data_IF_952296312156
#
_entry.id   IF_952296312156
#
_cell.length_a   1.000
_cell.length_b   1.000
_cell.length_c   1.000
_cell.angle_alpha   90.00
_cell.angle_beta   90.00
_cell.angle_gamma   90.00
#
_symmetry.space_group_name_H-M   'P 1'
#
loop_
_entity.id
_entity.type
_entity.pdbx_description
1 polymer ?
#
# COMPACT_ATOMS: atom_id res chain seq x y z
N UNK A 1 13.11 23.91 -15.86
CA UNK A 1 11.86 23.90 -16.18
C UNK A 1 11.32 23.53 -18.11
N UNK A 2 11.32 22.68 -18.14
CA UNK A 2 11.44 22.49 -19.43
C UNK A 2 9.83 22.46 -19.90
N UNK A 3 9.77 22.41 -21.48
CA UNK A 3 8.70 22.01 -21.77
C UNK A 3 8.54 20.87 -22.68
N UNK A 4 7.01 20.54 -22.56
CA UNK A 4 7.14 19.17 -22.80
C UNK A 4 6.41 18.61 -24.20
N UNK A 5 6.65 20.36 -25.05
CA UNK A 5 7.05 19.98 -26.59
C UNK A 5 8.00 19.20 -26.98
N UNK A 6 7.42 18.40 -27.56
CA UNK A 6 8.79 16.79 -27.99
C UNK A 6 8.68 15.68 -26.98
N UNK A 7 7.37 15.30 -26.36
CA UNK A 7 7.24 13.91 -25.88
C UNK A 7 7.52 13.12 -26.81
N UNK A 8 9.20 12.38 -25.96
CA UNK A 8 9.11 11.13 -26.68
C UNK A 8 8.10 10.25 -26.57
N UNK A 9 8.09 8.75 -27.31
CA UNK A 9 7.37 7.65 -27.77
C UNK A 9 6.75 7.05 -25.93
N UNK A 10 8.26 7.34 -25.00
CA UNK A 10 7.90 7.18 -23.73
C UNK A 10 6.66 7.09 -22.88
N UNK A 11 6.23 8.81 -23.41
CA UNK A 11 5.32 9.96 -23.01
C UNK A 11 3.80 9.84 -23.49
N UNK A 12 4.33 9.38 -25.29
CA UNK A 12 2.77 9.75 -25.50
C UNK A 12 2.08 8.26 -26.04
N UNK A 13 2.25 7.15 -25.05
CA UNK A 13 1.68 5.99 -25.64
C UNK A 13 0.44 5.87 -24.53
N UNK A 14 -0.17 7.26 -23.75
CA UNK A 14 -1.37 7.36 -23.03
C UNK A 14 -2.37 8.73 -24.08
N UNK A 15 -2.94 7.89 -24.87
CA UNK A 15 -4.16 8.58 -25.68
C UNK A 15 -5.27 9.21 -24.44
N UNK A 16 -5.28 8.42 -23.36
CA UNK A 16 -6.23 8.41 -22.39
C UNK A 16 -5.97 9.39 -21.54
N UNK A 17 -4.35 10.34 -21.27
CA UNK A 17 -4.56 10.82 -20.85
C UNK A 17 -4.11 12.03 -21.46
N UNK A 18 -4.18 13.00 -22.76
CA UNK A 18 -3.28 13.23 -23.37
C UNK A 18 -3.52 14.69 -23.42
N UNK A 19 -4.87 15.07 -22.78
CA UNK A 19 -5.56 16.12 -22.47
C UNK A 19 -5.58 16.94 -20.73
N UNK A 20 -4.60 15.87 -20.09
CA UNK A 20 -3.77 16.16 -18.80
C UNK A 20 -2.36 16.79 -18.55
N UNK A 21 -1.86 16.80 -19.99
CA UNK A 21 -0.33 16.94 -20.48
C UNK A 21 0.05 17.79 -20.11
N UNK A 22 1.07 18.77 -19.54
CA UNK A 22 1.15 20.06 -19.10
C UNK A 22 2.29 20.53 -19.94
N UNK A 23 2.37 21.99 -20.83
CA UNK A 23 3.61 22.18 -21.48
C UNK A 23 4.78 22.06 -20.88
N UNK A 24 4.77 22.49 -19.17
CA UNK A 24 5.63 22.41 -18.29
C UNK A 24 5.87 22.37 -17.19
N UNK A 25 6.52 21.57 -16.28
CA UNK A 25 6.40 21.18 -14.54
C UNK A 25 7.03 22.10 -13.68
N UNK A 26 6.00 22.85 -12.71
CA UNK A 26 6.69 23.79 -11.68
C UNK A 26 6.90 22.77 -10.69
N UNK A 27 8.33 23.00 -10.32
CA UNK A 27 8.92 22.47 -8.66
C UNK A 27 8.89 23.81 -8.17
N UNK A 28 8.68 23.68 -6.71
CA UNK A 28 8.78 24.45 -5.73
C UNK A 28 10.28 23.45 -5.03
N UNK A 29 11.33 24.70 -4.85
CA UNK A 29 12.19 24.71 -3.39
C UNK A 29 12.05 24.39 -2.80
N UNK A 30 11.89 23.27 -1.94
CA UNK A 30 11.40 23.32 -0.39
C UNK A 30 12.45 23.73 0.82
N UNK A 31 13.36 24.27 0.00
CA UNK A 31 14.68 25.12 0.91
C UNK A 31 15.24 26.17 0.64
N UNK A 32 15.40 26.95 1.41
CA UNK A 32 17.13 28.12 1.06
C UNK A 32 17.91 27.94 0.97
N UNK A 33 18.40 26.42 1.02
CA UNK A 33 19.58 25.90 0.62
C UNK A 33 19.41 24.29 -0.21
N UNK A 34 20.03 24.48 -1.26
CA UNK A 34 20.04 23.07 -2.27
C UNK A 34 21.35 22.30 -2.19
N UNK A 35 21.20 21.37 -1.74
CA UNK A 35 22.32 20.17 -1.80
C UNK A 35 22.98 20.07 -3.32
N UNK A 36 24.20 19.39 -3.02
CA UNK A 36 24.48 18.83 -4.82
C UNK A 36 23.77 17.89 -5.25
N UNK A 37 23.09 16.93 -4.63
CA UNK A 37 22.82 16.16 -5.37
C UNK A 37 21.10 16.55 -5.69
N UNK A 38 20.53 17.59 -5.19
CA UNK A 38 19.23 18.25 -5.80
C UNK A 38 19.73 19.30 -7.12
N UNK A 39 20.76 19.73 -6.83
CA UNK A 39 21.40 20.32 -8.57
C UNK A 39 21.65 19.98 -9.46
N UNK A 40 22.56 18.36 -9.03
CA UNK A 40 22.43 17.29 -10.13
C UNK A 40 20.93 17.11 -10.86
N UNK A 41 20.33 16.71 -9.24
CA UNK A 41 18.84 16.10 -9.77
C UNK A 41 18.07 17.03 -11.04
N UNK A 42 18.38 18.32 -10.78
CA UNK A 42 17.47 19.33 -11.60
C UNK A 42 18.18 19.73 -12.76
N UNK A 43 19.73 19.81 -13.38
CA UNK A 43 19.86 19.52 -14.08
C UNK A 43 19.85 18.48 -15.27
N UNK A 44 20.33 17.04 -14.67
CA UNK A 44 19.39 16.53 -15.54
C UNK A 44 17.90 16.15 -15.64
N UNK A 45 17.21 16.46 -14.77
CA UNK A 45 15.81 16.99 -15.00
C UNK A 45 16.01 18.06 -16.71
N UNK A 46 16.66 19.37 -16.44
CA UNK A 46 16.95 20.74 -17.12
C UNK A 46 17.18 19.78 -19.04
N UNK A 47 18.11 19.11 -18.79
CA UNK A 47 18.37 18.44 -20.24
C UNK A 47 18.02 16.95 -20.71
N UNK A 48 16.94 16.31 -20.13
CA UNK A 48 16.27 15.35 -20.58
C UNK A 48 15.14 15.55 -21.69
N UNK A 49 15.04 16.48 -21.76
CA UNK A 49 13.60 17.09 -22.86
C UNK A 49 12.77 15.82 -22.73
N UNK A 50 12.68 15.06 -21.93
CA UNK A 50 11.41 13.82 -22.21
C UNK A 50 11.73 12.82 -23.00
N UNK A 51 12.81 12.96 -23.53
CA UNK A 51 13.53 11.25 -24.04
C UNK A 51 13.73 10.18 -23.54
N UNK A 52 13.76 10.25 -21.87
CA UNK A 52 14.28 9.47 -21.53
C UNK A 52 13.42 9.16 -20.01
N UNK A 53 12.74 8.17 -19.46
CA UNK A 53 11.99 7.97 -18.46
C UNK A 53 13.23 8.49 -17.00
N UNK A 54 12.36 9.14 -16.25
CA UNK A 54 13.28 9.29 -15.05
C UNK A 54 12.05 8.79 -13.98
N UNK A 55 12.83 7.44 -13.53
CA UNK A 55 12.19 6.97 -12.20
C UNK A 55 13.20 7.05 -11.06
N UNK A 56 12.41 7.50 -9.65
CA UNK A 56 12.63 7.49 -8.59
C UNK A 56 12.29 6.03 -7.80
N UNK A 57 13.49 5.58 -7.12
CA UNK A 57 12.90 4.48 -5.97
C UNK A 57 12.20 4.45 -5.06
N UNK A 58 10.81 3.93 -4.91
CA UNK A 58 10.30 4.17 -4.08
C UNK A 58 11.03 3.59 -2.21
N UNK A 59 10.65 4.05 -1.12
CA UNK A 59 11.20 3.84 -0.04
C UNK A 59 11.62 4.71 1.11
N UNK A 60 11.80 5.80 0.87
CA UNK A 60 12.34 6.78 1.84
C UNK A 60 11.31 7.94 1.58
N UNK A 61 10.84 8.42 3.21
CA UNK A 61 9.78 9.19 3.18
C UNK A 61 11.00 10.75 3.43
N UNK A 62 12.20 10.93 2.92
CA UNK A 62 13.03 11.74 3.49
C UNK A 62 12.76 12.90 2.40
N UNK A 63 12.20 13.84 3.23
CA UNK A 63 11.17 15.02 2.45
C UNK A 63 13.04 16.17 1.56
N UNK A 64 13.87 15.79 2.10
CA UNK A 64 15.06 15.94 1.12
C UNK A 64 15.31 15.87 -0.70
N UNK A 65 15.06 14.52 -0.91
CA UNK A 65 15.55 14.00 -1.86
C UNK A 65 13.96 14.41 -3.31
N UNK A 66 13.09 13.46 -3.75
CA UNK A 66 12.59 13.73 -4.93
C UNK A 66 10.84 14.39 -4.44
N UNK A 67 10.67 14.55 -3.11
CA UNK A 67 9.16 14.73 -2.61
C UNK A 67 8.51 15.82 -3.15
N UNK A 68 9.37 16.86 -3.05
CA UNK A 68 9.47 17.93 -3.74
C UNK A 68 8.71 18.15 -5.20
N UNK A 69 9.00 17.18 -5.61
CA UNK A 69 8.27 16.39 -7.32
C UNK A 69 6.67 16.25 -7.16
N UNK A 70 6.39 15.35 -5.77
CA UNK A 70 5.32 14.43 -5.51
C UNK A 70 3.91 14.88 -6.45
N UNK A 71 3.48 16.25 -7.00
CA UNK A 71 2.51 16.35 -7.55
C UNK A 71 2.60 15.62 -8.96
N UNK A 72 3.80 15.41 -9.57
CA UNK A 72 4.42 14.73 -10.69
C UNK A 72 4.59 13.75 -11.06
N UNK A 73 4.56 12.70 -9.67
CA UNK A 73 5.29 11.58 -9.69
C UNK A 73 4.19 10.46 -10.03
N UNK A 74 4.14 9.19 -10.81
CA UNK A 74 3.44 8.10 -11.41
C UNK A 74 4.01 7.44 -10.59
N UNK A 75 3.17 6.18 -10.21
CA UNK A 75 3.78 4.56 -9.55
C UNK A 75 3.42 3.62 -10.13
N UNK A 76 4.79 3.34 -10.69
CA UNK A 76 4.64 2.03 -11.94
C UNK A 76 5.19 0.85 -11.24
N UNK A 77 4.14 0.10 -10.42
CA UNK A 77 4.95 -0.82 -9.97
C UNK A 77 5.65 -0.63 -8.81
N UNK A 78 6.95 -1.00 -8.77
CA UNK A 78 7.61 -0.47 -7.12
C UNK A 78 8.74 0.87 -6.99
N UNK A 79 8.26 1.25 -8.28
CA UNK A 79 9.11 2.74 -9.11
C UNK A 79 7.92 4.06 -9.12
N UNK A 80 8.59 5.22 -9.09
CA UNK A 80 7.75 6.23 -9.38
C UNK A 80 8.34 6.73 -10.39
N UNK A 81 7.47 7.00 -11.68
CA UNK A 81 8.05 7.76 -12.69
C UNK A 81 7.70 9.62 -12.56
N UNK A 82 8.80 9.86 -13.04
CA UNK A 82 8.20 11.95 -13.27
C UNK A 82 7.20 11.59 -14.58
N UNK A 83 5.92 12.47 -14.26
CA UNK A 83 5.55 12.41 -15.19
C UNK A 83 4.61 14.10 -15.69
N UNK A 84 4.54 14.86 -16.77
CA UNK A 84 4.44 15.98 -16.94
C UNK A 84 2.98 15.99 -16.54
N UNK A 85 2.20 15.22 -15.87
CA UNK A 85 0.75 15.36 -15.07
C UNK A 85 0.85 15.88 -14.07
N UNK A 86 0.15 16.83 -13.49
CA UNK A 86 -0.07 17.17 -11.92
C UNK A 86 -1.23 16.60 -11.92
N UNK A 87 -0.98 15.71 -10.44
CA UNK A 87 -2.42 15.22 -9.86
C UNK A 87 -2.11 15.69 -8.62
N UNK A 88 -2.89 16.41 -8.09
CA UNK A 88 -3.41 16.96 -6.65
C UNK A 88 -3.45 15.52 -5.67
N UNK A 89 -2.53 15.51 -4.59
CA UNK A 89 -2.25 14.59 -3.67
C UNK A 89 -2.83 14.65 -2.59
N UNK A 90 -3.72 14.15 -1.72
CA UNK A 90 -4.21 13.63 -0.50
C UNK A 90 -2.49 14.20 0.45
N UNK A 91 -2.84 14.79 1.37
CA UNK A 91 -1.34 14.82 2.34
C UNK A 91 -1.13 13.54 2.60
N UNK A 92 -1.36 12.52 2.20
CA UNK A 92 -0.97 11.40 2.70
C UNK A 92 0.22 10.62 1.75
N UNK A 93 1.22 10.77 2.55
CA UNK A 93 2.23 10.00 1.86
C UNK A 93 2.27 8.55 1.29
N UNK A 94 1.28 7.61 1.65
CA UNK A 94 1.23 6.06 1.48
C UNK A 94 0.81 6.17 0.23
N UNK A 95 -0.28 7.12 -0.20
CA UNK A 95 -1.01 7.87 -1.69
C UNK A 95 -0.09 8.22 -2.84
N UNK A 96 1.50 8.80 -2.51
CA UNK A 96 2.01 9.52 -3.31
C UNK A 96 1.79 9.13 -4.74
N UNK A 97 1.78 9.88 -5.71
CA UNK A 97 1.61 9.45 -7.38
C UNK A 97 0.54 8.89 -7.82
N UNK A 98 0.08 9.52 -9.15
CA UNK A 98 -1.29 8.93 -9.51
C UNK A 98 -0.76 7.51 -10.10
N UNK A 99 -1.95 6.55 -10.54
CA UNK A 99 -1.97 5.71 -10.83
C UNK A 99 -2.66 5.46 -12.13
N UNK A 100 -2.02 4.85 -13.05
CA UNK A 100 -2.00 4.32 -14.58
C UNK A 100 -2.27 2.90 -14.74
N UNK A 101 -4.04 2.94 -14.39
CA UNK A 101 -4.28 1.12 -13.55
C UNK A 101 -3.68 0.32 -15.13
N UNK A 102 -4.13 0.79 -16.20
CA UNK A 102 -3.56 0.04 -17.41
C UNK A 102 -2.09 -0.65 -17.32
N UNK A 103 -1.43 0.42 -17.63
CA UNK A 103 0.11 0.52 -17.34
C UNK A 103 0.48 -0.27 -16.50
N UNK A 104 -0.20 0.28 -15.02
CA UNK A 104 0.60 -0.49 -13.85
C UNK A 104 -0.21 -1.88 -13.77
N UNK A 105 -1.30 -2.24 -14.19
CA UNK A 105 -1.75 -3.77 -14.44
C UNK A 105 -0.76 -4.61 -15.30
N UNK A 106 -0.06 -3.72 -16.46
CA UNK A 106 0.83 -4.60 -16.94
C UNK A 106 2.16 -5.25 -16.64
N UNK A 107 2.54 -4.26 -15.56
CA UNK A 107 3.98 -3.83 -15.21
C UNK A 107 3.72 -5.44 -13.89
N UNK A 108 2.50 -4.97 -13.22
CA UNK A 108 2.05 -6.42 -12.07
C UNK A 108 2.06 -7.84 -12.31
N UNK A 109 1.63 -8.03 -14.31
CA UNK A 109 1.26 -8.74 -14.12
C UNK A 109 2.87 -9.80 -14.73
N UNK A 110 3.59 -9.11 -14.81
CA UNK A 110 4.98 -9.34 -15.18
C UNK A 110 5.67 -9.72 -14.02
N UNK A 111 6.00 -9.20 -13.07
CA UNK A 111 6.35 -9.73 -11.86
C UNK A 111 6.84 -10.99 -12.02
N UNK A 112 8.29 -11.15 -11.41
CA UNK A 112 8.42 -12.57 -10.95
C UNK A 112 8.42 -12.51 -9.48
N UNK A 113 8.02 -13.59 -9.12
CA UNK A 113 7.48 -13.89 -7.15
C UNK A 113 8.60 -14.86 -6.98
N UNK A 114 9.51 -15.28 -6.91
CA UNK A 114 10.50 -16.10 -6.78
C UNK A 114 10.23 -17.33 -5.44
N UNK A 115 9.10 -18.17 -6.01
CA UNK A 115 8.39 -18.88 -5.36
C UNK A 115 8.09 -17.98 -3.78
N UNK A 116 7.63 -17.04 -3.61
CA UNK A 116 7.19 -15.97 -2.40
C UNK A 116 5.85 -17.00 -1.44
N UNK A 117 5.59 -17.57 -2.51
CA UNK A 117 4.05 -18.43 -1.88
C UNK A 117 4.22 -19.54 -1.54
N UNK A 118 5.54 -20.00 -1.74
CA UNK A 118 6.14 -21.67 -0.62
C UNK A 118 6.52 -21.53 0.29
N UNK A 119 5.57 -22.91 0.98
CA UNK A 119 6.29 -23.17 2.61
C UNK A 119 7.18 -23.63 3.20
N UNK A 120 7.90 -24.47 1.55
CA UNK A 120 9.57 -24.60 1.76
C UNK A 120 10.27 -24.06 2.16
N UNK A 121 10.12 -22.84 1.75
CA UNK A 121 11.77 -21.37 2.06
C UNK A 121 11.07 -20.78 2.94
N UNK A 122 12.90 -20.58 3.85
CA UNK A 122 12.43 -19.86 4.90
C UNK A 122 12.18 -17.94 4.49
N UNK A 123 10.63 -17.53 4.89
CA UNK A 123 10.86 -16.11 5.04
C UNK A 123 11.63 -15.72 6.26
N UNK A 124 12.56 -14.94 5.33
CA UNK A 124 13.32 -13.99 6.70
C UNK A 124 12.58 -12.39 6.99
N UNK A 125 12.75 -11.97 7.74
CA UNK A 125 12.33 -10.41 8.14
C UNK A 125 12.47 -9.89 7.10
N UNK A 126 13.61 -9.79 6.59
CA UNK A 126 14.05 -8.73 5.39
C UNK A 126 12.70 -8.91 4.34
N UNK A 127 12.53 -10.23 3.61
CA UNK A 127 11.72 -10.67 2.88
C UNK A 127 9.99 -10.43 3.08
N UNK A 128 9.98 -10.36 4.42
CA UNK A 128 8.47 -10.17 4.84
C UNK A 128 8.51 -8.90 5.24
N UNK A 129 9.07 -7.79 5.45
CA UNK A 129 9.36 -6.53 5.56
C UNK A 129 9.53 -5.45 4.02
N UNK A 130 10.15 -5.97 3.39
CA UNK A 130 9.61 -5.91 1.41
C UNK A 130 8.39 -5.81 1.37
N UNK A 131 7.84 -7.28 1.35
CA UNK A 131 6.42 -7.49 1.07
C UNK A 131 5.53 -5.88 1.18
N UNK A 132 5.69 -5.25 2.12
CA UNK A 132 4.94 -4.15 2.58
C UNK A 132 4.61 -3.25 1.60
N UNK A 133 5.92 -2.84 0.83
CA UNK A 133 5.49 -2.24 -0.59
C UNK A 133 4.84 -2.86 -1.39
N UNK A 134 5.10 -4.05 -1.87
CA UNK A 134 4.49 -4.61 -3.07
C UNK A 134 2.30 -4.79 -2.40
N UNK A 135 2.54 -5.01 -1.31
CA UNK A 135 0.74 -4.77 -0.94
C UNK A 135 0.01 -4.08 -0.63
N UNK A 136 1.10 -2.73 -0.53
CA UNK A 136 0.70 -1.57 -0.43
C UNK A 136 0.12 -0.85 -2.07
N UNK A 137 1.09 -1.04 -3.02
CA UNK A 137 1.16 -0.76 -4.42
C UNK A 137 -0.20 -1.94 -5.25
N UNK A 138 0.16 -3.04 -4.43
CA UNK A 138 -1.13 -4.10 -5.28
C UNK A 138 -2.72 -3.51 -4.85
N UNK A 139 -2.67 -2.76 -3.27
CA UNK A 139 -4.04 -2.43 -2.76
C UNK A 139 -4.60 -1.20 -3.52
N UNK A 140 -3.50 0.13 -3.86
CA UNK A 140 -3.59 1.17 -4.29
C UNK A 140 -4.20 0.91 -6.31
N UNK A 141 -3.36 -0.14 -6.60
CA UNK A 141 -4.16 -0.45 -8.13
C UNK A 141 -5.35 -1.23 -7.74
N UNK A 142 -5.74 -1.95 -6.99
CA UNK A 142 -7.01 -2.61 -6.76
C UNK A 142 -8.12 -0.90 -6.74
N UNK A 143 -7.54 -0.36 -5.42
CA UNK A 143 -8.29 0.68 -5.48
C UNK A 143 -8.90 1.61 -6.92
N UNK A 144 -7.52 1.82 -7.45
CA UNK A 144 -7.67 2.21 -9.01
C UNK A 144 -8.66 1.81 -10.00
N UNK A 145 -8.97 0.20 -10.03
CA UNK A 145 -9.31 -0.64 -11.16
C UNK A 145 -10.91 -0.61 -10.55
N UNK A 146 -10.81 -0.72 -9.16
CA UNK A 146 -12.24 -0.47 -8.68
C UNK A 146 -12.96 0.83 -9.17
N UNK A 147 -12.29 1.65 -8.85
CA UNK A 147 -12.67 3.56 -9.85
C UNK A 147 -12.99 3.75 -10.56
N UNK A 148 -12.44 3.00 -11.75
CA UNK A 148 -12.89 2.95 -13.35
C UNK A 148 -13.88 1.40 -13.76
N UNK A 149 -14.42 0.69 -12.49
CA UNK A 149 -15.05 -0.24 -12.86
C UNK A 149 -14.83 -1.31 -13.42
N UNK A 150 -13.72 -1.67 -13.39
CA UNK A 150 -12.63 -2.32 -13.62
C UNK A 150 -12.34 -4.09 -12.70
N UNK A 151 -13.21 -4.41 -12.39
CA UNK A 151 -14.03 -5.49 -11.18
C UNK A 151 -12.92 -6.32 -11.66
N UNK A 152 -13.01 -7.10 -12.94
CA UNK A 152 -12.29 -8.56 -13.22
C UNK A 152 -11.09 -8.50 -12.85
N UNK A 153 -10.17 -7.25 -13.70
CA UNK A 153 -8.65 -6.83 -13.58
C UNK A 153 -8.67 -6.83 -11.89
N UNK A 154 -9.51 -5.85 -11.03
CA UNK A 154 -9.31 -5.60 -9.75
C UNK A 154 -9.14 -7.17 -8.70
N UNK A 155 -10.55 -7.64 -8.98
CA UNK A 155 -10.51 -9.24 -8.04
C UNK A 155 -8.50 -10.20 -8.63
N UNK A 156 -8.23 -10.71 -10.41
CA UNK A 156 -6.79 -10.98 -10.47
C UNK A 156 -5.89 -10.30 -9.59
N UNK A 157 -5.64 -8.88 -9.46
CA UNK A 157 -4.83 -7.87 -8.44
C UNK A 157 -4.85 -8.44 -7.15
N UNK A 158 -6.44 -8.89 -6.45
CA UNK A 158 -6.16 -9.25 -5.10
C UNK A 158 -6.23 -11.24 -5.11
N UNK A 159 -6.53 -11.67 -5.65
CA UNK A 159 -5.72 -13.05 -5.65
C UNK A 159 -4.41 -13.10 -6.09
N UNK A 160 -3.63 -12.58 -6.84
CA UNK A 160 -2.25 -12.13 -7.17
C UNK A 160 -1.65 -11.76 -5.45
N UNK A 161 -2.59 -10.68 -5.17
CA UNK A 161 -1.94 -10.59 -3.61
C UNK A 161 -2.02 -11.87 -2.78
N UNK A 162 -3.23 -12.40 -2.43
CA UNK A 162 -3.13 -13.44 -1.52
C UNK A 162 -2.03 -14.27 -2.29
N UNK A 163 -2.25 -15.12 -3.22
CA UNK A 163 -1.78 -15.94 -3.41
C UNK A 163 -0.23 -16.00 -3.46
N UNK A 164 0.57 -14.59 -3.34
CA UNK A 164 1.87 -14.84 -3.81
C UNK A 164 2.35 -14.00 -2.43
N UNK A 165 1.81 -13.37 -1.57
CA UNK A 165 2.25 -13.42 -0.22
C UNK A 165 1.19 -14.13 0.71
N UNK A 166 1.00 -15.30 0.99
CA UNK A 166 -0.15 -15.68 2.02
C UNK A 166 0.72 -15.28 3.88
N UNK A 167 -0.98 -14.78 4.17
CA UNK A 167 -1.11 -14.32 5.42
C UNK A 167 -0.23 -14.65 6.53
N UNK A 168 -0.10 -16.24 6.44
CA UNK A 168 0.57 -17.29 7.31
C UNK A 168 1.86 -17.04 7.04
N UNK A 169 3.05 -16.10 6.43
CA UNK A 169 4.32 -16.14 5.98
C UNK A 169 4.93 -15.09 6.47
N UNK A 170 3.99 -13.70 5.68
CA UNK A 170 4.51 -12.32 5.67
C UNK A 170 3.85 -11.60 6.63
N UNK A 171 3.34 -11.72 7.95
CA UNK A 171 2.76 -10.69 8.97
C UNK A 171 2.06 -9.74 8.23
N UNK A 172 3.26 -8.61 9.22
CA UNK A 172 2.03 -6.89 8.86
C UNK A 172 0.44 -6.91 9.06
N UNK A 173 -0.27 -7.62 9.32
CA UNK A 173 -1.37 -7.98 9.17
C UNK A 173 -2.51 -6.78 8.63
N UNK A 174 -2.08 -5.40 9.28
CA UNK A 174 -2.85 -4.12 9.06
C UNK A 174 -2.89 -4.28 7.57
N UNK A 175 -1.74 -4.20 6.77
CA UNK A 175 -1.66 -4.39 5.28
C UNK A 175 -2.40 -5.14 4.77
N UNK A 176 -3.10 -6.20 4.91
CA UNK A 176 -4.07 -6.62 4.27
C UNK A 176 -6.02 -6.19 4.40
N UNK A 177 -5.89 -5.35 5.55
CA UNK A 177 -7.28 -4.20 5.73
C UNK A 177 -7.75 -3.58 4.12
N UNK A 178 -6.70 -3.02 3.85
CA UNK A 178 -7.18 -2.56 2.59
C UNK A 178 -7.66 -3.41 1.05
N UNK A 179 -7.09 -4.06 1.38
CA UNK A 179 -7.25 -5.64 0.25
C UNK A 179 -8.53 -6.37 0.52
N UNK A 180 -8.82 -6.44 2.23
CA UNK A 180 -10.28 -7.21 2.13
C UNK A 180 -11.04 -6.32 1.93
N UNK A 181 -10.89 -4.75 2.36
CA UNK A 181 -11.94 -3.93 1.84
C UNK A 181 -12.46 -3.86 0.08
N UNK A 182 -11.44 -3.98 -0.55
CA UNK A 182 -11.17 -4.03 -1.96
C UNK A 182 -12.68 -4.85 -2.55
N UNK A 183 -12.04 -6.36 -1.61
CA UNK A 183 -12.89 -7.66 -2.12
C UNK A 183 -14.31 -7.46 -1.70
N UNK A 184 -14.64 -6.49 -0.68
CA UNK A 184 -15.71 -6.11 -0.39
C UNK A 184 -16.77 -5.00 -1.71
N UNK A 185 -15.50 -4.39 -1.92
CA UNK A 185 -16.26 -3.23 -2.94
C UNK A 185 -16.53 -3.85 -4.41
N UNK A 186 -16.00 -4.98 -4.28
CA UNK A 186 -16.27 -5.66 -5.57
C UNK A 186 -17.14 -6.87 -5.72
N UNK A 187 -17.89 -7.26 -4.20
CA UNK A 187 -19.07 -8.21 -4.39
C UNK A 187 -18.40 -9.53 -3.75
N UNK A 188 -16.95 -9.64 -3.57
CA UNK A 188 -16.65 -11.12 -3.36
C UNK A 188 -16.63 -11.51 -1.72
N UNK A 189 -17.53 -11.30 -0.96
CA UNK A 189 -18.04 -11.66 0.59
C UNK A 189 -17.25 -12.92 0.98
N UNK A 190 -17.63 -14.19 0.00
CA UNK A 190 -17.47 -15.79 0.20
C UNK A 190 -15.91 -15.34 0.41
N UNK A 191 -14.70 -14.67 -0.25
CA UNK A 191 -13.43 -14.81 -0.22
C UNK A 191 -13.07 -14.02 0.70
N UNK A 192 -13.34 -12.99 1.07
CA UNK A 192 -13.22 -12.27 2.60
C UNK A 192 -13.65 -12.78 3.76
N UNK A 193 -15.05 -13.60 3.66
CA UNK A 193 -14.97 -14.76 4.99
C UNK A 193 -13.45 -15.25 5.70
N UNK A 194 -12.74 -16.01 4.76
CA UNK A 194 -11.68 -17.32 5.11
C UNK A 194 -10.48 -16.26 5.20
N UNK A 195 -10.72 -14.93 4.41
CA UNK A 195 -9.29 -13.81 4.88
C UNK A 195 -9.54 -13.18 6.33
N UNK A 196 -10.71 -13.31 6.28
CA UNK A 196 -11.33 -12.26 7.65
C UNK A 196 -10.70 -13.32 8.78
N UNK A 197 -11.43 -14.93 9.38
CA UNK A 197 -11.20 -15.51 10.01
C UNK A 197 -9.46 -16.32 10.20
N UNK A 198 -8.83 -16.10 8.88
CA UNK A 198 -7.19 -16.02 9.28
C UNK A 198 -6.78 -15.02 9.96
N UNK A 199 -7.07 -13.89 9.93
CA UNK A 199 -6.26 -12.65 10.56
C UNK A 199 -6.80 -12.80 11.88
N UNK A 200 -8.19 -12.82 11.92
CA UNK A 200 -8.90 -12.63 13.43
C UNK A 200 -8.61 -14.03 14.18
N UNK A 201 -8.08 -15.03 13.81
CA UNK A 201 -7.03 -16.32 14.31
C UNK A 201 -6.18 -15.52 15.20
N UNK A 202 -5.27 -14.62 13.78
CA UNK A 202 -3.64 -14.24 13.92
C UNK A 202 -3.80 -12.89 14.99
N UNK A 203 -4.99 -12.23 14.72
CA UNK A 203 -4.62 -11.80 16.02
C UNK A 203 -5.49 -12.00 17.83
N UNK A 204 -6.37 -12.83 17.70
CA UNK A 204 -6.84 -13.36 18.92
C UNK A 204 -5.31 -14.73 19.30
N UNK A 205 -4.87 -15.11 18.41
CA UNK A 205 -3.72 -15.99 18.97
C UNK A 205 -2.56 -14.86 19.33
N UNK A 206 -2.27 -13.90 18.98
CA UNK A 206 -1.21 -13.19 19.35
C UNK A 206 -1.31 -12.71 20.94
N UNK A 207 -2.71 -12.28 21.15
CA UNK A 207 -3.29 -11.43 22.23
C UNK A 207 -3.20 -12.72 23.01
N UNK A 208 -3.40 -14.28 22.89
CA UNK A 208 -3.40 -14.80 23.80
C UNK A 208 -1.88 -15.21 24.09
N UNK A 209 -1.00 -15.55 23.22
CA UNK A 209 0.11 -14.90 24.11
C UNK A 209 0.47 -14.47 24.67
N UNK A 210 0.26 -13.22 24.53
CA UNK A 210 0.77 -12.07 25.57
C UNK A 210 -0.06 -11.94 26.79
N UNK A 211 -1.30 -12.41 26.82
CA UNK A 211 -1.87 -12.59 28.32
C UNK A 211 -1.09 -13.92 28.85
N UNK A 212 -0.83 -14.82 28.07
CA UNK A 212 0.20 -15.85 29.13
C UNK A 212 1.31 -15.25 29.99
N UNK A 213 2.34 -14.18 29.43
CA UNK A 213 2.97 -13.47 30.04
C UNK A 213 2.60 -13.08 31.58
N UNK A 214 4.39 -13.05 32.26
CA UNK A 214 3.56 -12.04 33.46
C UNK A 214 3.49 -10.68 33.01
N UNK A 215 2.48 -10.21 34.57
CA UNK A 215 2.21 -8.78 34.05
C UNK A 215 3.19 -7.38 33.77
N UNK A 216 4.92 -7.72 34.18
CA UNK A 216 5.58 -6.50 33.97
C UNK A 216 6.09 -7.15 32.54
N UNK A 217 6.09 -8.01 32.00
CA UNK A 217 6.32 -8.35 31.04
C UNK A 217 5.40 -8.19 29.74
N UNK A 218 4.14 -8.03 30.28
CA UNK A 218 3.05 -7.28 29.11
C UNK A 218 3.57 -5.94 29.29
N UNK A 219 3.52 -4.89 30.47
CA UNK A 219 4.45 -3.70 30.16
C UNK A 219 5.27 -3.83 29.06
N UNK A 220 6.24 -4.33 29.02
CA UNK A 220 7.35 -4.30 28.22
C UNK A 220 6.92 -4.69 26.75
N UNK A 221 5.99 -5.24 26.60
CA UNK A 221 5.23 -5.30 25.37
C UNK A 221 3.93 -4.60 24.87
N UNK A 222 3.57 -3.60 25.58
CA UNK A 222 2.71 -2.74 25.28
C UNK A 222 2.50 -2.28 24.22
N UNK A 223 3.45 -1.56 23.35
CA UNK A 223 2.79 -1.04 22.07
C UNK A 223 2.59 -2.00 21.31
N UNK A 224 3.12 -2.93 20.89
CA UNK A 224 2.73 -4.18 20.21
C UNK A 224 1.26 -5.10 20.86
N UNK A 225 0.79 -5.22 21.96
CA UNK A 225 -0.77 -5.52 22.21
C UNK A 225 -1.50 -4.70 21.61
N UNK A 226 -1.33 -2.95 22.24
CA UNK A 226 -2.32 -1.77 21.51
C UNK A 226 -2.44 -2.04 19.90
N UNK A 227 -1.16 -2.62 19.55
CA UNK A 227 -1.49 -2.03 17.85
C UNK A 227 -2.04 -3.44 16.81
N UNK A 228 -1.74 -4.48 18.24
CA UNK A 228 -3.19 -6.09 17.67
C UNK A 228 -4.47 -5.56 18.03
N UNK A 229 -4.33 -4.86 19.17
CA UNK A 229 -6.24 -4.26 19.19
C UNK A 229 -6.70 -3.80 18.30
N UNK A 230 -5.64 -2.80 18.11
CA UNK A 230 -5.99 -1.96 16.89
C UNK A 230 -6.49 -1.96 15.42
N UNK A 231 -5.38 -3.23 15.32
CA UNK A 231 -5.70 -3.95 13.97
C UNK A 231 -6.76 -5.07 14.04
N UNK A 232 -6.94 -5.60 14.73
CA UNK A 232 -8.54 -6.19 15.29
C UNK A 232 -9.84 -5.22 15.36
N UNK A 233 -9.72 -4.30 15.55
CA UNK A 233 -10.43 -3.15 15.57
C UNK A 233 -10.81 -2.73 14.23
N UNK A 234 -10.14 -2.23 13.59
CA UNK A 234 -9.41 -2.12 12.45
C UNK A 234 -10.28 -2.97 10.88
N UNK A 235 -10.41 -4.07 11.60
CA UNK A 235 -10.70 -5.71 10.82
C UNK A 235 -12.40 -5.24 10.76
N UNK A 236 -12.72 -5.17 12.14
CA UNK A 236 -14.09 -5.36 12.46
C UNK A 236 -15.25 -4.27 11.56
N UNK A 237 -14.24 -2.72 11.59
CA UNK A 237 -14.82 -1.48 11.26
C UNK A 237 -15.39 -1.81 10.10
N UNK A 238 -13.56 -2.47 8.65
CA UNK A 238 -14.24 -2.62 7.35
C UNK A 238 -15.57 -3.74 7.86
N UNK A 239 -15.52 -4.15 8.09
CA UNK A 239 -16.55 -5.73 8.03
C UNK A 239 -17.67 -5.27 8.14
N UNK A 240 -17.87 -3.88 9.36
CA UNK A 240 -19.43 -3.42 9.51
C UNK A 240 -19.32 -2.36 8.49
N UNK A 241 -18.43 -1.49 7.81
CA UNK A 241 -18.69 -0.75 7.27
C UNK A 241 -19.24 -1.74 5.43
N UNK A 242 -18.98 -2.93 4.95
CA UNK A 242 -19.05 -3.51 4.28
C UNK A 242 -20.49 -4.08 4.48
N UNK A 243 -21.24 -4.11 5.51
CA UNK A 243 -22.43 -4.62 5.87
C UNK A 243 -22.57 -5.90 6.10
N UNK A 244 -21.66 -6.78 6.12
CA UNK A 244 -21.58 -7.86 6.44
C UNK A 244 -22.01 -8.90 7.68
N UNK A 245 -23.14 -8.31 8.38
CA UNK A 245 -23.24 -9.33 9.57
C UNK A 245 -23.51 -10.42 9.96
N UNK A 246 -23.25 -11.53 8.40
CA UNK A 246 -23.30 -13.31 9.06
C UNK A 246 -21.86 -13.03 9.87
N UNK A 247 -20.72 -12.47 9.68
CA UNK A 247 -19.66 -12.28 10.84
C UNK A 247 -19.46 -11.91 11.61
N UNK A 248 -20.14 -10.69 11.63
CA UNK A 248 -20.00 -9.57 12.48
C UNK A 248 -20.14 -9.66 13.67
N UNK A 249 -20.81 -10.28 14.45
CA UNK A 249 -21.10 -10.59 15.68
C UNK A 249 -20.36 -11.97 16.45
N UNK A 250 -19.55 -12.84 15.13
CA UNK A 250 -18.70 -13.12 15.92
C UNK A 250 -17.07 -13.21 16.01
N UNK A 251 -17.19 -11.84 15.11
CA UNK A 251 -15.66 -11.38 15.37
C UNK A 251 -15.89 -9.91 16.54
N UNK A 252 -16.73 -9.41 15.98
CA UNK A 252 -16.76 -8.50 17.80
C UNK A 252 -17.33 -9.77 19.57
N UNK A 253 -17.75 -10.69 19.66
CA UNK A 253 -17.19 -11.54 19.83
C UNK A 253 -15.30 -11.79 20.51
N UNK A 254 -15.10 -12.49 19.24
CA UNK A 254 -13.65 -12.80 19.30
C UNK A 254 -12.82 -11.80 19.88
N UNK A 255 -12.74 -10.38 19.16
CA UNK A 255 -12.11 -9.39 19.92
C UNK A 255 -12.38 -8.79 21.02
N UNK A 256 -13.67 -8.89 21.80
CA UNK A 256 -14.09 -8.74 23.28
C UNK A 256 -13.02 -10.03 23.91
N UNK A 257 -13.60 -11.13 23.77
CA UNK A 257 -13.05 -11.82 24.62
C UNK A 257 -11.18 -12.02 24.48
N UNK A 258 -10.83 -11.42 23.00
CA UNK A 258 -9.48 -11.58 23.35
C UNK A 258 -8.50 -10.11 24.03
N UNK A 259 -9.60 -9.27 23.91
CA UNK A 259 -8.98 -7.89 24.30
C UNK A 259 -9.19 -7.18 26.01
N UNK A 260 -9.95 -7.48 26.16
CA UNK A 260 -10.49 -7.29 27.75
C UNK A 260 -9.83 -7.48 28.68
N UNK A 261 -8.94 -8.43 28.61
CA UNK A 261 -7.83 -8.50 29.37
C UNK A 261 -6.74 -7.77 29.57
N UNK A 262 -6.49 -6.96 28.72
CA UNK A 262 -5.72 -5.84 28.52
C UNK A 262 -5.87 -4.44 28.59
N UNK A 263 -7.50 -4.07 29.87
CA UNK A 263 -8.34 -3.16 29.89
C UNK A 263 -7.07 -2.04 30.97
N UNK A 264 -6.30 -2.55 31.26
CA UNK A 264 -5.28 -2.29 32.44
C UNK A 264 -3.68 -1.65 31.53
N UNK A 265 -4.15 -1.96 30.05
CA UNK A 265 -2.88 -0.80 29.32
C UNK A 265 -3.29 0.14 28.42
N UNK A 266 -4.83 -0.39 27.92
CA UNK A 266 -5.31 0.30 26.99
C UNK A 266 -6.32 1.50 27.48
N UNK A 267 -6.40 1.57 28.72
CA UNK A 267 -7.57 2.52 29.30
C UNK A 267 -8.86 1.15 29.18
N UNK A 268 -9.98 2.39 28.99
CA UNK A 268 -11.54 1.76 29.29
C UNK A 268 -11.45 1.33 27.27
N UNK A 269 -11.84 0.91 26.92
CA UNK A 269 -11.64 0.07 25.61
C UNK A 269 -13.66 0.59 25.64
#
# INVERSE_FOLDING_TARGET
IQRSRGLGDVYKRQEKDSDLILDYIDIDLPESIITKNQIMMLDILANNNWERPIYFTGGSYEESEYIWMKDYLQLDGLVYKLVPIKTSIENNPYKMGRIDSDLMYDIVKKWSWGNSESDEIYHDPETRKNSISFRSNLSRLSEELISEGEYEKAEEILDLAFSKMPIDYYGYYSLWTPLVKSYYDIGKSEKVREIVQKLSFKYSDRLSYFSSLEIFNQYDVGEEIISDIERFRNLIETIQESGEKEILADQIKSFISSSEQFNYIYGCL
#
